data_IF_788199431619
#
_entry.id   IF_788199431619
#
_cell.length_a   1.000
_cell.length_b   1.000
_cell.length_c   1.000
_cell.angle_alpha   90.00
_cell.angle_beta   90.00
_cell.angle_gamma   90.00
#
_symmetry.space_group_name_H-M   'P 1'
#
loop_
_entity.id
_entity.type
_entity.pdbx_description
1 polymer ?
#
# COMPACT_ATOMS: atom_id res chain seq x y z
N UNK A 1 28.01 -4.93 18.56
CA UNK A 1 27.17 -5.13 17.36
C UNK A 1 25.74 -5.97 17.26
N UNK A 2 24.97 -5.67 17.45
CA UNK A 2 23.70 -6.01 17.85
C UNK A 2 22.96 -6.35 16.44
N UNK A 3 22.82 -6.85 15.81
CA UNK A 3 21.97 -7.80 14.39
C UNK A 3 20.34 -7.79 15.26
N UNK A 4 19.95 -6.67 15.01
CA UNK A 4 17.79 -6.72 15.54
C UNK A 4 18.03 -7.85 14.21
N UNK A 5 17.00 -8.69 14.98
CA UNK A 5 15.90 -9.55 14.54
C UNK A 5 15.52 -9.55 12.88
N UNK A 6 16.17 -10.04 11.76
CA UNK A 6 15.39 -9.79 10.51
C UNK A 6 14.02 -10.21 10.74
N UNK A 7 12.82 -9.56 10.85
CA UNK A 7 11.28 -9.70 11.40
C UNK A 7 11.14 -10.18 10.27
N UNK A 8 10.88 -11.38 10.65
CA UNK A 8 9.49 -11.68 9.45
C UNK A 8 9.10 -11.13 8.59
N UNK A 9 8.39 -11.50 6.93
CA UNK A 9 7.12 -10.67 6.72
C UNK A 9 6.12 -10.33 7.56
N UNK A 10 6.02 -9.19 7.91
CA UNK A 10 5.09 -8.44 8.55
C UNK A 10 3.62 -9.09 8.26
N UNK A 11 3.08 -9.24 8.99
CA UNK A 11 1.48 -9.68 8.78
C UNK A 11 0.26 -8.13 8.82
N UNK A 12 1.13 -7.11 9.37
CA UNK A 12 0.74 -5.80 9.37
C UNK A 12 0.46 -5.29 7.56
N UNK A 13 -1.04 -4.76 7.55
CA UNK A 13 -1.20 -4.25 6.04
C UNK A 13 -1.83 -3.12 6.36
N UNK A 14 -0.81 -1.85 5.78
CA UNK A 14 -1.62 -0.66 5.73
C UNK A 14 -2.07 -0.19 4.10
N UNK A 15 -3.74 0.05 4.18
CA UNK A 15 -4.45 0.43 3.32
C UNK A 15 -4.07 2.48 3.00
N UNK A 16 -3.35 2.23 1.99
CA UNK A 16 -3.42 3.49 1.32
C UNK A 16 -5.04 4.12 0.08
N UNK A 17 -5.05 5.22 0.40
CA UNK A 17 -6.34 5.81 -0.47
C UNK A 17 -5.33 6.92 -1.40
N UNK A 18 -5.16 6.38 -2.59
CA UNK A 18 -4.46 7.10 -3.47
C UNK A 18 -2.97 6.86 -3.84
N UNK A 19 -2.92 6.32 -4.78
CA UNK A 19 -1.84 5.70 -5.29
C UNK A 19 -0.38 6.71 -6.43
N UNK A 20 -0.77 8.02 -6.07
CA UNK A 20 0.33 9.04 -6.21
C UNK A 20 2.08 8.52 -6.12
N UNK A 21 2.74 9.85 -6.34
CA UNK A 21 4.15 9.81 -6.14
C UNK A 21 4.28 9.45 -4.68
N UNK A 22 3.82 10.00 -3.82
CA UNK A 22 3.86 9.84 -2.50
C UNK A 22 3.40 8.44 -1.72
N UNK A 23 2.14 7.83 -2.20
CA UNK A 23 1.66 6.71 -2.13
C UNK A 23 3.32 5.85 -2.26
N UNK A 24 3.69 5.90 -3.32
CA UNK A 24 5.12 5.48 -4.26
C UNK A 24 6.57 5.24 -3.58
N UNK A 25 6.74 6.31 -2.73
CA UNK A 25 7.50 6.46 -1.83
C UNK A 25 7.56 5.79 -0.48
N UNK A 26 5.59 6.25 0.03
CA UNK A 26 5.64 5.15 1.02
C UNK A 26 5.70 3.23 0.47
N UNK A 27 5.36 3.37 -0.60
CA UNK A 27 5.94 1.72 -0.87
C UNK A 27 7.55 1.20 -0.60
N UNK A 28 8.34 2.30 -1.11
CA UNK A 28 9.58 2.04 -1.22
C UNK A 28 10.07 1.91 0.24
N UNK A 29 9.54 2.79 1.57
CA UNK A 29 10.14 2.90 2.65
C UNK A 29 9.46 1.33 3.36
N UNK A 30 8.18 1.46 3.16
CA UNK A 30 7.89 -0.17 3.72
C UNK A 30 7.99 -1.72 3.40
N UNK A 31 8.28 -1.40 2.16
CA UNK A 31 9.33 -2.90 1.94
C UNK A 31 10.73 -2.63 2.22
N UNK A 32 11.28 -1.68 2.73
CA UNK A 32 12.10 -2.18 3.71
C UNK A 32 12.56 -2.76 5.24
N UNK A 33 10.97 -2.84 5.86
CA UNK A 33 9.80 -2.95 7.35
C UNK A 33 9.72 -3.94 6.88
N UNK A 34 9.18 -4.80 5.62
CA UNK A 34 8.61 -6.15 5.63
C UNK A 34 6.70 -5.62 5.70
N UNK A 35 6.44 -4.44 5.37
CA UNK A 35 5.10 -3.81 5.60
C UNK A 35 4.20 -3.99 4.43
N UNK A 36 3.15 -4.62 3.92
CA UNK A 36 2.03 -4.87 2.71
C UNK A 36 1.63 -3.46 2.79
N UNK A 37 1.68 -3.37 1.67
CA UNK A 37 0.78 -1.91 1.58
C UNK A 37 -0.36 -2.15 0.17
N UNK A 38 -1.36 -1.96 0.56
CA UNK A 38 -2.43 -2.02 -0.04
C UNK A 38 -3.08 -0.80 -0.75
N UNK A 39 -3.58 -0.28 -2.21
CA UNK A 39 -3.82 0.78 -2.55
C UNK A 39 -4.98 0.72 -3.17
N UNK A 40 -5.85 1.76 -2.52
CA UNK A 40 -7.12 2.08 -3.79
C UNK A 40 -7.06 3.71 -4.28
N UNK A 41 -6.79 3.16 -5.88
CA UNK A 41 -6.91 4.25 -6.84
C UNK A 41 -7.78 4.36 -7.88
N UNK A 42 -8.44 5.37 -8.70
CA UNK A 42 -9.29 5.57 -9.78
C UNK A 42 -8.08 5.41 -11.05
N UNK A 43 -7.18 5.29 -10.85
CA UNK A 43 -6.06 5.02 -12.14
C UNK A 43 -5.53 3.40 -12.19
N UNK A 44 -5.59 3.31 -12.94
CA UNK A 44 -4.94 1.85 -13.36
C UNK A 44 -3.59 1.95 -13.35
N UNK A 45 -3.12 2.69 -13.94
CA UNK A 45 -1.27 3.03 -14.39
C UNK A 45 -1.21 3.96 -12.95
N UNK A 46 -1.88 4.40 -11.95
CA UNK A 46 -1.25 4.87 -10.74
C UNK A 46 0.25 4.76 -10.41
N UNK A 47 1.10 5.63 -10.40
CA UNK A 47 2.62 5.57 -9.69
C UNK A 47 3.10 4.75 -8.86
N UNK A 48 1.96 4.66 -7.85
CA UNK A 48 2.46 3.37 -6.65
C UNK A 48 2.20 2.07 -7.09
N UNK A 49 1.29 1.64 -8.14
CA UNK A 49 0.62 0.37 -8.61
C UNK A 49 1.48 -0.36 -8.88
N UNK A 50 2.87 -0.11 -9.37
CA UNK A 50 4.17 -0.97 -9.59
C UNK A 50 4.96 -1.72 -8.40
N UNK A 51 4.94 -0.90 -7.42
CA UNK A 51 5.31 -1.30 -6.01
C UNK A 51 4.46 -1.94 -4.96
N UNK A 52 3.20 -1.65 -4.71
CA UNK A 52 2.36 -2.16 -3.74
C UNK A 52 2.34 -3.41 -3.77
N UNK A 53 1.66 -4.16 -2.45
CA UNK A 53 1.54 -5.53 -2.50
C UNK A 53 0.45 -5.83 -3.31
N UNK A 54 -0.73 -4.85 -3.35
CA UNK A 54 -2.16 -5.10 -4.16
C UNK A 54 -2.66 -3.89 -4.40
N UNK A 55 -2.77 -3.55 -5.55
CA UNK A 55 -3.48 -2.20 -5.94
C UNK A 55 -5.22 -2.82 -6.44
N UNK A 56 -6.14 -1.93 -6.14
CA UNK A 56 -7.47 -2.12 -6.35
C UNK A 56 -7.93 -0.97 -6.35
N UNK A 57 -8.68 -0.65 -8.14
CA UNK A 57 -9.29 -0.02 -8.92
C UNK A 57 -10.91 0.38 -8.17
N UNK A 58 -10.31 1.52 -7.90
CA UNK A 58 -11.55 2.36 -7.71
C UNK A 58 -11.31 3.47 -7.18
N UNK A 59 -12.59 4.58 -7.22
CA UNK A 59 -12.34 5.86 -6.41
C UNK A 59 -12.39 6.10 -4.73
N UNK A 60 -11.33 6.76 -4.16
CA UNK A 60 -11.35 7.19 -2.85
C UNK A 60 -12.56 8.14 -2.28
N UNK A 61 -12.78 8.47 -3.18
CA UNK A 61 -14.05 9.51 -3.10
C UNK A 61 -15.74 8.98 -3.25
N UNK A 62 -15.69 7.76 -3.61
CA UNK A 62 -16.45 6.98 -3.20
C UNK A 62 -16.58 5.72 -1.94
N UNK A 63 -17.84 5.83 -1.33
CA UNK A 63 -17.56 5.39 0.25
C UNK A 63 -18.39 4.27 0.31
N UNK A 64 -18.71 3.82 -1.05
CA UNK A 64 -18.71 2.17 -1.52
C UNK A 64 -17.28 1.46 -1.47
N UNK A 65 -16.62 1.76 -2.52
CA UNK A 65 -15.31 1.65 -3.03
C UNK A 65 -14.33 1.77 -1.96
N UNK A 66 -14.50 2.25 -1.12
CA UNK A 66 -13.67 2.99 0.37
C UNK A 66 -13.95 1.35 1.52
N UNK A 67 -15.16 1.35 1.61
CA UNK A 67 -15.68 0.46 2.52
C UNK A 67 -15.40 -1.26 1.81
N UNK A 68 -15.34 -1.45 0.44
CA UNK A 68 -15.14 -2.56 0.14
C UNK A 68 -13.49 -2.98 0.07
N UNK A 69 -12.73 -1.77 0.41
CA UNK A 69 -11.35 -1.92 0.38
C UNK A 69 -10.78 -2.18 1.67
N UNK A 70 -11.65 -1.46 2.73
CA UNK A 70 -10.92 -1.94 3.98
C UNK A 70 -11.65 -3.02 4.51
N UNK A 71 -12.27 -4.06 3.49
CA UNK A 71 -12.63 -5.27 4.21
C UNK A 71 -11.77 -6.61 4.08
#
# INVERSE_FOLDING_TARGET
TEISPIHGVSEVVVGVLGGGQLGRMLCQAASCLGIKILILDPSEDCPASSMCHRHVLGSFDDGASVQKFAK
#
